data_IF_102736464723
#
_entry.id   IF_102736464723
#
_cell.length_a   1.000
_cell.length_b   1.000
_cell.length_c   1.000
_cell.angle_alpha   90.00
_cell.angle_beta   90.00
_cell.angle_gamma   90.00
#
_symmetry.space_group_name_H-M   'P 1'
#
loop_
_entity.id
_entity.type
_entity.pdbx_description
1 polymer ?
#
# COMPACT_ATOMS: atom_id res chain seq x y z
N UNK A 1 -0.79 -1.11 -10.53
CA UNK A 1 -0.13 -0.88 -9.22
C UNK A 1 -0.67 -1.02 -8.16
N UNK A 2 0.12 -1.90 -7.08
CA UNK A 2 -0.56 -2.37 -6.22
C UNK A 2 0.51 -2.27 -4.61
N UNK A 3 -0.28 -2.15 -3.38
CA UNK A 3 0.72 -1.33 -2.32
C UNK A 3 0.25 -2.64 -1.25
N UNK A 4 1.94 -3.56 -1.25
CA UNK A 4 1.41 -4.06 -0.22
C UNK A 4 2.57 -4.49 0.98
N UNK A 5 2.32 -4.59 2.22
CA UNK A 5 3.61 -4.40 3.56
C UNK A 5 4.25 -5.37 3.70
N UNK A 6 5.34 -5.23 3.77
CA UNK A 6 6.36 -6.26 3.58
C UNK A 6 6.56 -6.74 5.10
N UNK A 7 5.99 -6.20 6.24
CA UNK A 7 6.13 -6.12 7.70
C UNK A 7 5.13 -6.04 8.57
N UNK A 8 5.27 -5.86 9.66
CA UNK A 8 4.46 -5.42 10.89
C UNK A 8 5.25 -3.89 10.64
N UNK A 9 4.84 -2.72 11.24
CA UNK A 9 4.90 -1.37 11.02
C UNK A 9 4.59 -0.99 12.63
N UNK A 10 5.99 -1.39 13.55
CA UNK A 10 6.03 -1.14 15.18
C UNK A 10 6.08 0.29 15.46
N UNK A 11 6.21 1.37 15.00
CA UNK A 11 5.92 2.73 14.67
C UNK A 11 4.87 2.88 14.89
N UNK A 12 4.60 4.29 15.62
CA UNK A 12 3.44 4.77 16.01
C UNK A 12 3.22 5.82 14.66
N UNK A 13 2.16 5.44 13.68
CA UNK A 13 1.79 6.73 12.77
C UNK A 13 1.31 7.78 13.24
N UNK A 14 1.22 8.98 12.62
CA UNK A 14 -0.36 9.53 12.63
C UNK A 14 -1.50 8.48 12.22
N UNK A 15 -2.51 9.15 12.77
CA UNK A 15 -3.98 8.99 12.28
C UNK A 15 -4.20 8.24 10.88
N UNK A 16 -4.29 9.37 10.19
CA UNK A 16 -4.04 9.91 8.47
C UNK A 16 -3.14 8.60 8.02
N UNK A 17 -1.94 8.23 8.48
CA UNK A 17 -0.83 6.91 8.36
C UNK A 17 -1.57 5.90 7.97
N UNK A 18 -1.68 5.61 9.72
CA UNK A 18 -2.43 4.72 10.19
C UNK A 18 -3.51 3.73 9.66
N UNK A 19 -4.36 4.80 8.65
CA UNK A 19 -5.24 4.47 8.12
C UNK A 19 -4.87 4.00 6.25
N UNK A 20 -4.13 4.69 5.92
CA UNK A 20 -3.17 4.44 4.67
C UNK A 20 -2.79 2.90 5.07
N UNK A 21 -1.81 2.79 5.79
CA UNK A 21 -1.29 1.46 6.13
C UNK A 21 -2.39 0.39 6.16
N UNK A 22 -3.05 0.34 6.96
CA UNK A 22 -4.79 -0.79 6.61
C UNK A 22 -5.01 -0.60 5.01
N UNK A 23 -4.61 0.23 4.35
CA UNK A 23 -5.76 0.36 2.97
C UNK A 23 -4.55 -0.57 1.88
N UNK A 24 -3.06 -0.51 2.28
CA UNK A 24 -2.67 -0.94 1.62
C UNK A 24 -2.10 -2.63 2.28
N UNK A 25 -3.12 -3.54 1.03
CA UNK A 25 -3.89 -4.85 1.23
C UNK A 25 -2.76 -5.59 0.01
N UNK A 26 -2.45 -4.37 -0.83
CA UNK A 26 -1.91 -5.04 -2.01
C UNK A 26 -3.18 -5.40 -3.41
N UNK A 27 -4.14 -5.25 -2.89
CA UNK A 27 -5.32 -5.03 -3.88
C UNK A 27 -5.87 -3.51 -4.03
N UNK A 28 -5.67 -2.53 -3.97
CA UNK A 28 -6.06 -1.17 -3.39
C UNK A 28 -5.28 -0.51 -4.23
N UNK A 29 -5.86 0.63 -5.13
CA UNK A 29 -5.09 1.23 -5.79
C UNK A 29 -5.04 2.60 -5.48
N UNK A 30 -3.66 3.53 -6.04
CA UNK A 30 -3.58 5.46 -4.81
C UNK A 30 -4.88 5.88 -5.23
N UNK A 31 -5.54 5.92 -6.09
CA UNK A 31 -6.95 6.72 -6.40
C UNK A 31 -8.17 6.27 -5.00
N UNK A 32 -7.99 4.78 -4.98
CA UNK A 32 -9.00 4.39 -4.32
C UNK A 32 -8.79 4.71 -2.66
N UNK A 33 -7.44 4.22 -2.45
CA UNK A 33 -6.79 5.50 -1.03
C UNK A 33 -6.60 6.45 -1.16
N UNK A 34 -6.54 7.37 -1.61
CA UNK A 34 -7.22 8.51 -1.46
C UNK A 34 -8.51 9.29 -1.58
N UNK A 35 -9.55 8.35 -1.96
CA UNK A 35 -10.74 8.67 -2.13
C UNK A 35 -11.72 8.26 -0.60
N UNK A 36 -10.90 7.20 0.07
CA UNK A 36 -11.12 6.66 1.07
C UNK A 36 -10.83 7.27 1.80
N UNK A 37 -9.66 7.84 2.41
CA UNK A 37 -8.95 8.54 2.82
C UNK A 37 -9.67 10.00 3.18
N UNK A 38 -10.14 10.63 1.98
CA UNK A 38 -10.48 11.79 1.30
C UNK A 38 -11.98 11.94 2.47
N UNK A 39 -12.69 10.69 2.21
CA UNK A 39 -13.56 10.64 2.88
C UNK A 39 -13.52 10.51 4.37
N UNK A 40 -12.68 9.74 5.29
CA UNK A 40 -12.52 9.86 6.43
C UNK A 40 -11.75 11.05 6.79
N UNK A 41 -10.94 11.74 6.45
CA UNK A 41 -10.21 12.63 6.91
C UNK A 41 -10.63 14.25 6.41
N UNK A 42 -11.30 14.51 5.38
CA UNK A 42 -11.24 15.63 4.10
C UNK A 42 -10.56 16.87 4.38
N UNK A 43 -10.75 17.87 5.69
CA UNK A 43 -10.45 19.05 5.57
C UNK A 43 -9.09 18.96 6.74
N UNK A 44 -8.42 17.68 6.81
CA UNK A 44 -7.18 17.21 8.01
C UNK A 44 -6.34 17.24 6.57
N UNK A 45 -6.93 16.59 5.54
CA UNK A 45 -5.34 15.41 4.75
C UNK A 45 -5.08 16.49 3.20
N UNK A 46 -6.10 17.76 3.22
CA UNK A 46 -6.09 18.20 1.83
C UNK A 46 -4.26 19.52 1.61
N UNK A 47 -4.06 18.90 0.31
CA UNK A 47 -4.40 17.90 -0.75
C UNK A 47 -3.82 16.69 -0.46
N UNK A 48 -4.77 15.86 -0.45
CA UNK A 48 -4.93 13.72 -0.02
C UNK A 48 -4.01 13.72 -0.69
N UNK A 49 -3.96 13.76 -1.63
CA UNK A 49 -3.00 12.96 -2.84
C UNK A 49 -1.64 12.83 -2.64
N UNK A 50 -1.14 14.47 -2.42
CA UNK A 50 -0.04 14.72 -2.29
C UNK A 50 0.51 14.27 -0.90
N UNK A 51 -0.37 13.99 0.15
CA UNK A 51 0.00 13.33 1.25
C UNK A 51 0.18 12.00 1.38
N UNK A 52 -0.71 11.12 0.30
CA UNK A 52 -0.81 9.84 0.45
C UNK A 52 0.40 9.32 -0.38
N UNK A 53 0.37 9.81 -1.73
CA UNK A 53 1.39 9.53 -1.91
C UNK A 53 3.35 9.76 -1.44
N UNK A 54 3.61 11.08 -0.50
CA UNK A 54 4.68 11.22 0.03
C UNK A 54 4.70 10.21 0.86
N UNK A 55 3.94 9.64 1.50
CA UNK A 55 3.71 8.50 2.98
C UNK A 55 4.41 7.24 2.46
N UNK A 56 3.08 7.06 1.02
CA UNK A 56 3.83 5.52 0.30
C UNK A 56 5.39 5.77 -0.26
N UNK A 57 5.56 6.97 -0.73
CA UNK A 57 7.05 7.15 -1.09
C UNK A 57 7.86 6.53 0.17
N UNK A 58 7.55 7.69 1.45
CA UNK A 58 8.47 7.31 2.74
C UNK A 58 8.51 5.77 2.83
N UNK A 59 7.20 4.79 3.14
CA UNK A 59 7.25 3.98 2.98
C UNK A 59 8.22 2.82 2.20
N UNK A 60 7.71 3.03 0.89
CA UNK A 60 8.49 2.24 -0.48
C UNK A 60 9.91 2.39 -0.05
N UNK A 61 10.76 3.42 -0.13
CA UNK A 61 12.17 3.96 0.33
C UNK A 61 12.87 3.39 2.07
N UNK A 62 11.78 2.99 2.34
CA UNK A 62 11.97 2.00 3.91
C UNK A 62 12.06 0.66 3.64
N UNK A 63 11.42 0.57 2.28
CA UNK A 63 11.28 -1.06 2.28
C UNK A 63 10.13 -1.67 3.19
N UNK A 64 9.12 -0.69 3.24
CA UNK A 64 8.22 -1.10 4.33
C UNK A 64 6.78 -1.16 3.58
N UNK A 65 6.67 -1.16 2.35
CA UNK A 65 5.86 -2.00 1.44
C UNK A 65 6.54 -2.12 0.09
N UNK A 66 5.73 -3.04 -0.87
CA UNK A 66 6.24 -3.67 -2.21
C UNK A 66 4.97 -2.64 -2.52
N UNK A 67 5.63 -1.83 -4.07
CA UNK A 67 4.92 -1.55 -5.21
C UNK A 67 5.08 -2.41 -6.12
N UNK A 68 4.58 -3.03 -6.60
CA UNK A 68 4.23 -3.33 -7.44
C UNK A 68 3.57 -3.36 -8.94
N UNK A 69 3.26 -3.92 -9.69
CA UNK A 69 2.13 -3.99 -10.90
C UNK A 69 2.11 -5.84 -10.61
N UNK A 70 0.99 -5.91 -10.21
CA UNK A 70 0.30 -7.12 -10.37
C UNK A 70 0.69 -8.01 -12.09
N UNK A 71 1.26 -8.82 -12.17
CA UNK A 71 1.36 -9.82 -13.87
C UNK A 71 0.50 -10.48 -13.37
N UNK A 72 -0.52 -9.65 -14.42
CA UNK A 72 -2.32 -10.83 -14.71
C UNK A 72 -1.48 -12.34 -14.74
N UNK A 73 -2.30 -12.89 -13.74
CA UNK A 73 -1.90 -14.56 -13.92
C UNK A 73 -1.42 -15.40 -14.91
N UNK A 74 -0.11 -15.60 -14.96
CA UNK A 74 0.48 -16.46 -15.43
C UNK A 74 0.52 -17.88 -14.92
N UNK A 75 -0.42 -18.88 -15.15
CA UNK A 75 -0.48 -20.05 -14.11
C UNK A 75 0.98 -20.42 -14.73
N UNK A 76 2.02 -21.19 -13.85
CA UNK A 76 2.86 -22.15 -14.65
C UNK A 76 3.67 -23.16 -13.76
N UNK A 77 2.62 -24.03 -13.87
CA UNK A 77 2.92 -25.64 -13.12
C UNK A 77 4.58 -25.72 -13.27
N UNK A 78 5.19 -26.24 -12.14
CA UNK A 78 6.70 -26.69 -11.81
C UNK A 78 7.04 -27.89 -10.93
N UNK A 79 5.97 -29.50 -11.05
CA UNK A 79 6.64 -29.78 -9.98
C UNK A 79 8.10 -30.04 -10.51
N UNK A 80 8.74 -30.72 -8.97
CA UNK A 80 9.71 -31.88 -8.69
C UNK A 80 9.53 -32.40 -7.69
N UNK A 81 9.31 -33.81 -8.04
CA UNK A 81 9.31 -35.10 -7.27
C UNK A 81 10.89 -35.39 -7.26
N UNK A 82 11.48 -36.24 -6.34
CA UNK A 82 12.81 -36.76 -6.02
C UNK A 82 13.40 -36.15 -5.30
N UNK A 83 14.05 -37.10 -4.22
CA UNK A 83 14.37 -38.29 -3.80
C UNK A 83 14.21 -38.93 -2.72
#
# INVERSE_FOLDING_TARGET
>A
TVFRPVGELRRPLDAPGSFIWLMCDGKNNIATICTAVDQAFKETMEPVLKRVVGYLEILAKRGLIYVGDLPDEGEGEGGEEEA
#
